data_IF_582664676462
#
_entry.id   IF_582664676462
#
_cell.length_a   1.000
_cell.length_b   1.000
_cell.length_c   1.000
_cell.angle_alpha   90.00
_cell.angle_beta   90.00
_cell.angle_gamma   90.00
#
_symmetry.space_group_name_H-M   'P 1'
#
loop_
_entity.id
_entity.type
_entity.pdbx_description
1 polymer ?
#
# COMPACT_ATOMS: atom_id res chain seq x y z
N UNK A 1 27.19 -31.85 -10.27
CA UNK A 1 27.66 -31.39 -11.35
C UNK A 1 25.77 -30.75 -11.85
N UNK A 2 25.99 -29.34 -11.88
CA UNK A 2 24.38 -28.49 -12.16
C UNK A 2 24.11 -28.16 -13.27
N UNK A 3 23.04 -27.57 -13.66
CA UNK A 3 22.90 -26.41 -14.44
C UNK A 3 20.98 -26.21 -14.19
N UNK A 4 20.64 -25.02 -13.46
CA UNK A 4 19.47 -24.50 -13.69
C UNK A 4 19.84 -22.59 -13.92
N UNK A 5 19.80 -22.55 -14.91
CA UNK A 5 19.81 -20.89 -14.88
C UNK A 5 18.60 -20.32 -14.81
N UNK A 6 18.61 -19.18 -13.74
CA UNK A 6 17.65 -18.15 -13.17
C UNK A 6 18.14 -16.81 -13.41
N UNK A 7 17.48 -16.25 -14.63
CA UNK A 7 17.69 -14.99 -15.60
C UNK A 7 17.34 -13.95 -14.50
N UNK A 8 17.66 -13.74 -13.14
CA UNK A 8 17.82 -12.19 -12.96
C UNK A 8 18.20 -11.09 -13.27
N UNK A 9 17.29 -10.46 -14.08
CA UNK A 9 17.56 -9.23 -14.64
C UNK A 9 17.08 -8.04 -13.31
N UNK A 10 18.20 -7.90 -12.94
CA UNK A 10 18.51 -6.61 -12.33
C UNK A 10 20.26 -6.87 -12.33
N UNK A 11 20.47 -5.42 -13.33
CA UNK A 11 22.26 -5.13 -13.06
C UNK A 11 22.31 -4.35 -12.03
N UNK A 12 23.24 -5.09 -10.65
CA UNK A 12 23.72 -4.47 -9.91
C UNK A 12 24.85 -3.42 -10.16
N UNK A 13 24.40 -2.61 -10.66
CA UNK A 13 25.90 -1.40 -10.74
C UNK A 13 25.90 -0.87 -9.39
N UNK A 14 26.60 -1.68 -8.73
CA UNK A 14 27.37 -0.48 -7.54
C UNK A 14 28.01 0.20 -7.97
N UNK A 15 28.13 1.69 -8.40
CA UNK A 15 28.82 2.37 -8.11
C UNK A 15 28.59 3.45 -7.13
N UNK A 16 30.11 2.59 -5.89
CA UNK A 16 30.53 3.48 -5.14
C UNK A 16 31.00 4.95 -5.77
N UNK A 17 30.28 5.50 -5.18
CA UNK A 17 31.09 7.65 -5.73
C UNK A 17 32.11 7.86 -4.48
N UNK A 18 33.43 7.11 -4.94
CA UNK A 18 34.49 7.62 -4.20
C UNK A 18 34.13 9.11 -4.04
N UNK A 19 34.74 9.66 -3.04
CA UNK A 19 34.70 10.99 -2.40
C UNK A 19 35.72 12.23 -2.77
N UNK A 20 36.37 11.81 -3.92
CA UNK A 20 37.57 12.70 -4.15
C UNK A 20 37.61 13.29 -5.27
N UNK A 21 36.90 13.20 -6.28
CA UNK A 21 36.86 13.28 -7.93
C UNK A 21 35.52 14.48 -8.27
N UNK A 22 35.39 15.84 -7.61
CA UNK A 22 35.47 17.25 -8.60
C UNK A 22 36.69 18.23 -7.93
N UNK A 23 37.40 18.56 -8.65
CA UNK A 23 38.22 19.66 -8.63
C UNK A 23 37.91 20.49 -9.47
N UNK A 24 37.49 21.89 -9.50
CA UNK A 24 37.60 22.87 -10.47
C UNK A 24 36.61 23.44 -11.79
N UNK A 25 36.56 24.82 -12.11
CA UNK A 25 37.05 25.86 -11.59
C UNK A 25 36.07 26.43 -10.55
N UNK A 26 36.41 27.98 -10.03
CA UNK A 26 35.89 29.08 -9.89
C UNK A 26 35.29 29.68 -10.77
N UNK A 27 34.07 30.93 -10.60
CA UNK A 27 33.53 32.11 -11.05
C UNK A 27 33.11 32.73 -9.96
N UNK A 28 33.32 33.66 -10.00
CA UNK A 28 32.98 34.87 -8.77
C UNK A 28 31.20 35.16 -9.00
N UNK A 29 30.88 34.76 -7.52
CA UNK A 29 29.80 36.27 -7.49
C UNK A 29 30.36 36.29 -6.06
N UNK A 30 30.79 37.87 -5.62
CA UNK A 30 31.51 38.10 -4.30
C UNK A 30 29.90 38.22 -3.66
N UNK A 31 30.00 37.38 -2.56
CA UNK A 31 29.39 37.48 -1.57
C UNK A 31 30.40 37.07 -0.61
N UNK A 32 30.80 37.97 0.26
CA UNK A 32 31.65 37.82 1.40
C UNK A 32 31.40 36.70 2.64
N UNK A 33 31.46 35.55 2.19
CA UNK A 33 31.11 34.45 3.28
C UNK A 33 32.33 33.78 3.83
N UNK A 34 33.03 33.25 4.91
CA UNK A 34 34.30 32.46 4.86
C UNK A 34 33.44 31.05 4.47
N UNK A 35 34.11 29.94 4.40
CA UNK A 35 33.74 28.56 4.18
C UNK A 35 33.19 28.27 5.44
N UNK A 36 31.93 27.74 5.56
CA UNK A 36 31.37 27.31 6.81
C UNK A 36 31.45 26.09 6.62
N UNK A 37 32.06 25.40 8.30
CA UNK A 37 31.89 23.70 8.74
C UNK A 37 30.33 23.44 8.28
N UNK A 38 30.66 22.09 8.04
CA UNK A 38 29.56 21.09 7.64
C UNK A 38 28.13 21.44 8.60
N UNK A 39 28.41 21.61 9.94
CA UNK A 39 27.45 21.70 11.25
C UNK A 39 27.38 22.93 11.42
N UNK A 40 27.82 24.07 10.80
CA UNK A 40 27.23 25.45 10.14
C UNK A 40 25.78 25.53 9.29
N UNK A 41 26.16 24.85 8.13
CA UNK A 41 25.29 24.65 7.20
C UNK A 41 23.98 23.81 7.84
N UNK A 42 24.00 22.72 8.41
CA UNK A 42 23.27 22.04 9.33
C UNK A 42 21.93 23.10 9.95
N UNK A 43 23.01 23.95 10.88
CA UNK A 43 22.17 25.05 11.92
C UNK A 43 21.70 25.90 11.30
N UNK A 44 22.32 26.15 9.80
CA UNK A 44 21.63 27.36 9.21
C UNK A 44 20.41 27.09 8.43
N UNK A 45 20.28 25.58 7.95
CA UNK A 45 19.25 25.21 7.14
C UNK A 45 17.82 24.79 8.42
N UNK A 46 18.32 24.23 9.22
CA UNK A 46 17.42 24.29 9.84
C UNK A 46 16.56 25.46 10.77
N UNK A 47 17.51 26.21 10.87
CA UNK A 47 17.01 27.82 11.55
C UNK A 47 15.96 28.52 10.46
N UNK A 48 16.30 28.35 9.00
CA UNK A 48 15.47 28.86 8.05
C UNK A 48 14.32 28.46 8.04
N UNK A 49 14.71 27.11 8.41
CA UNK A 49 12.72 26.26 7.85
C UNK A 49 12.36 26.62 9.22
N UNK A 50 12.26 26.95 10.28
CA UNK A 50 11.22 27.22 11.31
C UNK A 50 10.54 28.58 11.12
N UNK A 51 11.34 29.56 10.47
CA UNK A 51 10.43 30.68 10.33
C UNK A 51 9.84 30.81 9.41
N UNK A 52 10.29 30.25 8.27
CA UNK A 52 9.56 29.68 7.27
C UNK A 52 8.02 29.39 7.55
N UNK A 53 6.96 30.28 7.43
CA UNK A 53 5.53 29.30 7.31
C UNK A 53 4.96 28.09 6.10
N UNK A 54 6.28 27.14 6.75
CA UNK A 54 5.92 25.96 5.72
C UNK A 54 4.53 24.66 6.33
N UNK A 55 3.78 24.47 5.44
CA UNK A 55 2.78 23.87 5.96
C UNK A 55 4.05 22.54 6.70
N UNK A 56 3.16 22.01 7.66
CA UNK A 56 3.36 20.86 8.48
C UNK A 56 3.82 19.73 7.89
N UNK A 57 2.49 19.56 7.04
CA UNK A 57 2.14 18.33 6.36
C UNK A 57 3.25 18.04 4.78
N UNK A 58 3.95 19.22 4.60
CA UNK A 58 4.83 19.38 3.51
C UNK A 58 6.29 19.52 3.61
N UNK A 59 6.74 19.47 5.22
CA UNK A 59 7.90 19.06 5.94
C UNK A 59 8.85 18.25 5.95
N UNK A 60 7.56 16.83 5.67
CA UNK A 60 8.95 15.48 4.91
C UNK A 60 8.95 15.24 4.13
N UNK A 61 8.30 15.90 2.89
CA UNK A 61 8.94 15.84 1.52
C UNK A 61 10.03 16.95 0.92
N UNK A 62 10.65 17.39 1.59
CA UNK A 62 11.69 18.71 2.18
C UNK A 62 13.17 17.99 2.00
N UNK A 63 13.89 17.43 0.74
CA UNK A 63 15.10 17.00 0.93
C UNK A 63 15.73 17.79 2.17
N UNK A 64 16.95 16.44 2.78
CA UNK A 64 17.74 16.98 3.94
C UNK A 64 18.58 18.50 3.29
N UNK A 65 18.85 18.80 2.25
CA UNK A 65 20.08 19.65 1.98
C UNK A 65 19.10 21.26 1.46
N UNK A 66 17.73 20.82 1.59
CA UNK A 66 16.73 21.67 1.14
C UNK A 66 16.33 22.51 0.09
N UNK A 67 16.98 21.68 -1.11
CA UNK A 67 17.05 21.93 -2.34
C UNK A 67 15.93 21.27 -3.21
N UNK A 68 14.88 21.74 -4.04
CA UNK A 68 14.12 21.28 -5.02
C UNK A 68 14.25 21.73 -5.95
N UNK A 69 14.26 20.39 -6.57
CA UNK A 69 14.39 20.29 -8.39
C UNK A 69 13.07 20.29 -9.24
N UNK A 70 12.87 20.46 -10.02
CA UNK A 70 11.95 20.21 -10.71
C UNK A 70 12.47 20.23 -12.46
N UNK A 71 11.88 19.30 -13.40
CA UNK A 71 12.49 18.77 -14.62
C UNK A 71 11.40 19.37 -15.68
N UNK A 72 12.30 20.50 -16.55
CA UNK A 72 11.38 20.43 -17.65
C UNK A 72 11.36 19.35 -18.82
N UNK A 73 10.08 19.77 -19.68
CA UNK A 73 10.08 18.69 -20.80
C UNK A 73 11.18 18.36 -21.65
N UNK A 74 12.48 18.77 -21.63
CA UNK A 74 13.54 18.43 -21.90
C UNK A 74 14.59 17.67 -21.01
N UNK A 75 13.98 17.51 -20.00
CA UNK A 75 14.22 16.53 -19.02
C UNK A 75 15.80 17.34 -18.36
N UNK A 76 15.84 18.87 -18.24
CA UNK A 76 16.55 19.43 -17.60
C UNK A 76 15.97 19.74 -16.04
N UNK A 77 17.22 19.35 -15.52
CA UNK A 77 16.66 20.31 -13.60
C UNK A 77 17.05 21.00 -13.71
N UNK A 78 16.15 21.95 -12.82
CA UNK A 78 16.57 23.07 -12.26
C UNK A 78 16.21 23.66 -10.90
N UNK A 79 16.94 24.19 -10.03
CA UNK A 79 16.40 24.49 -9.16
C UNK A 79 15.10 25.46 -8.31
N UNK A 80 14.59 25.00 -7.98
CA UNK A 80 13.45 25.92 -7.58
C UNK A 80 13.86 26.96 -6.35
N UNK A 81 13.41 28.37 -6.99
CA UNK A 81 13.44 28.81 -5.60
C UNK A 81 12.79 28.74 -4.01
N UNK A 82 13.71 28.72 -2.88
CA UNK A 82 13.23 28.12 -1.54
C UNK A 82 11.52 28.87 -1.64
N UNK A 83 10.44 28.42 -0.61
CA UNK A 83 9.36 28.88 -0.56
C UNK A 83 8.54 29.59 -1.77
N UNK A 84 9.14 29.82 -2.82
CA UNK A 84 7.96 30.04 -4.15
C UNK A 84 6.39 29.04 -4.47
N UNK A 85 5.94 29.83 -5.00
CA UNK A 85 4.74 28.99 -5.33
C UNK A 85 5.23 27.53 -5.69
N UNK A 86 6.15 27.51 -7.16
CA UNK A 86 6.39 26.25 -7.71
C UNK A 86 7.38 25.16 -6.76
N UNK A 87 7.97 25.80 -5.73
CA UNK A 87 8.24 25.12 -5.15
C UNK A 87 7.35 24.23 -4.35
N UNK A 88 6.44 24.91 -3.49
CA UNK A 88 5.19 24.47 -2.93
C UNK A 88 4.38 23.20 -3.65
N UNK A 89 4.50 23.81 -4.90
CA UNK A 89 3.68 22.91 -5.80
C UNK A 89 4.40 21.33 -6.30
N UNK A 90 5.67 21.62 -6.32
CA UNK A 90 6.20 20.49 -6.31
C UNK A 90 6.28 19.72 -5.14
N UNK A 91 6.68 20.24 -3.42
CA UNK A 91 6.07 19.34 -2.91
C UNK A 91 5.33 18.46 -2.29
N UNK A 92 3.78 19.28 -2.77
CA UNK A 92 2.70 18.81 -3.21
C UNK A 92 2.42 17.74 -3.83
N UNK A 93 3.26 17.75 -5.01
CA UNK A 93 3.49 16.32 -6.28
C UNK A 93 4.07 16.08 -5.38
N UNK A 94 4.99 15.50 -4.85
CA UNK A 94 6.23 14.56 -4.13
C UNK A 94 5.19 13.54 -2.83
N UNK A 95 4.30 14.71 -2.35
CA UNK A 95 3.27 14.09 -1.25
C UNK A 95 1.88 13.22 -2.05
N UNK A 96 1.41 13.82 -3.50
CA UNK A 96 0.71 13.02 -3.58
C UNK A 96 1.11 11.57 -4.14
N UNK A 97 2.40 11.95 -4.63
CA UNK A 97 2.95 10.53 -5.09
C UNK A 97 3.21 9.58 -4.08
N UNK A 98 4.04 10.06 -3.24
CA UNK A 98 4.14 9.17 -2.29
C UNK A 98 2.68 8.95 -1.95
N UNK A 99 1.78 9.47 -1.33
CA UNK A 99 0.67 8.96 -0.61
C UNK A 99 -0.08 8.04 -1.92
N UNK A 100 -0.17 7.63 -3.25
CA UNK A 100 -0.32 6.83 -3.99
C UNK A 100 0.68 5.79 -3.59
N UNK A 101 1.54 5.61 -3.50
CA UNK A 101 2.62 4.42 -3.55
C UNK A 101 2.00 3.59 -2.28
N UNK A 102 2.20 4.59 -1.67
CA UNK A 102 1.33 4.18 0.12
C UNK A 102 0.48 3.53 0.25
N UNK A 103 -0.88 3.90 -0.86
CA UNK A 103 -2.29 3.55 -0.73
C UNK A 103 -1.72 2.30 -1.87
N UNK A 104 -1.17 2.73 -2.73
CA UNK A 104 -1.12 0.72 -3.76
C UNK A 104 -0.40 -0.40 -2.57
N UNK A 105 0.55 0.09 -1.83
CA UNK A 105 1.00 -1.11 -0.87
C UNK A 105 0.19 -1.64 -0.23
N UNK A 106 -0.67 -0.85 0.68
CA UNK A 106 -1.87 -0.80 1.52
C UNK A 106 -2.89 -1.68 1.17
N UNK A 107 -2.97 -1.50 -0.43
CA UNK A 107 -4.21 -2.50 -1.12
C UNK A 107 -3.61 -4.08 -1.31
N UNK A 108 -2.10 -3.91 -2.04
CA UNK A 108 -1.23 -5.23 -2.42
C UNK A 108 -1.64 -6.04 -0.78
N UNK A 109 -1.13 -5.23 0.32
CA UNK A 109 -0.92 -6.23 1.47
C UNK A 109 -2.16 -6.33 1.98
N UNK A 110 -3.60 -5.91 1.82
CA UNK A 110 -4.86 -6.34 2.22
C UNK A 110 -5.34 -7.31 1.01
N UNK A 111 -5.24 -7.41 -0.15
CA UNK A 111 -5.39 -8.72 -1.37
C UNK A 111 -4.46 -9.94 -0.42
N UNK A 112 -2.81 -9.45 -0.28
CA UNK A 112 -1.96 -10.82 0.29
C UNK A 112 -2.73 -11.35 1.58
N UNK A 113 -2.98 -10.31 2.53
CA UNK A 113 -3.81 -11.00 3.90
C UNK A 113 -5.07 -11.73 3.51
N UNK A 114 -5.84 -11.09 2.69
CA UNK A 114 -6.60 -11.94 2.30
C UNK A 114 -6.47 -13.23 1.31
N UNK A 115 -6.02 -13.63 0.69
CA UNK A 115 -5.14 -15.10 0.09
C UNK A 115 -4.95 -15.48 1.09
N UNK A 116 -4.24 -15.20 1.53
CA UNK A 116 -3.30 -16.15 2.76
C UNK A 116 -4.32 -16.45 3.73
N UNK A 117 -5.23 -15.76 4.26
CA UNK A 117 -6.37 -16.31 4.96
C UNK A 117 -7.26 -17.33 4.36
N UNK A 118 -7.49 -16.89 3.22
CA UNK A 118 -8.41 -17.71 2.45
C UNK A 118 -7.81 -19.24 2.04
N UNK A 119 -6.70 -19.36 1.97
CA UNK A 119 -5.24 -20.26 1.40
C UNK A 119 -5.88 -20.22 -0.16
N UNK A 120 -5.87 -19.14 -0.76
CA UNK A 120 -6.26 -19.30 -2.24
C UNK A 120 -5.27 -17.73 -3.05
N UNK A 121 -5.56 -17.83 -4.55
CA UNK A 121 -4.59 -16.96 -5.54
C UNK A 121 -5.04 -15.98 -5.24
N UNK A 122 -4.19 -14.61 -5.70
CA UNK A 122 -5.05 -12.96 -5.88
C UNK A 122 -5.88 -13.22 -6.81
N UNK A 123 -6.16 -14.15 -8.33
CA UNK A 123 -7.13 -14.16 -9.00
C UNK A 123 -8.22 -14.91 -8.66
N UNK A 124 -8.14 -15.97 -7.75
CA UNK A 124 -8.86 -16.45 -7.18
C UNK A 124 -9.55 -16.14 -5.62
N UNK A 125 -9.28 -15.34 -5.51
CA UNK A 125 -9.66 -14.62 -4.13
C UNK A 125 -11.39 -14.32 -4.07
N UNK A 126 -11.98 -14.03 -4.91
CA UNK A 126 -13.61 -13.56 -5.44
C UNK A 126 -14.01 -14.56 -5.37
N UNK A 127 -13.94 -15.44 -6.28
CA UNK A 127 -14.61 -16.75 -6.63
C UNK A 127 -14.80 -17.53 -5.00
N UNK A 128 -13.21 -17.38 -3.93
CA UNK A 128 -13.51 -18.24 -2.62
C UNK A 128 -14.01 -17.58 -1.62
N UNK A 129 -14.24 -16.31 -2.21
CA UNK A 129 -14.91 -14.95 -0.99
C UNK A 129 -16.53 -15.64 -1.26
N UNK A 130 -16.86 -15.96 -2.69
CA UNK A 130 -18.53 -16.38 -2.93
C UNK A 130 -18.61 -17.35 -2.73
N UNK A 131 -18.07 -18.78 -2.93
CA UNK A 131 -18.33 -19.79 -2.52
C UNK A 131 -18.59 -20.20 -1.22
N UNK A 132 -17.52 -19.42 0.10
CA UNK A 132 -17.70 -19.40 1.31
C UNK A 132 -19.50 -18.79 1.86
N UNK A 133 -19.33 -17.75 1.37
CA UNK A 133 -20.96 -17.08 1.00
C UNK A 133 -22.32 -17.86 0.78
N UNK A 134 -22.18 -18.88 -0.40
CA UNK A 134 -22.98 -19.54 -0.78
C UNK A 134 -23.05 -20.74 0.39
N UNK A 135 -21.81 -21.26 0.81
CA UNK A 135 -21.70 -22.62 1.62
C UNK A 135 -22.67 -22.33 3.08
N UNK A 136 -22.22 -20.75 3.22
CA UNK A 136 -22.74 -19.95 4.44
C UNK A 136 -24.83 -19.76 4.70
N UNK A 137 -24.52 -19.64 3.38
CA UNK A 137 -26.25 -19.65 2.92
C UNK A 137 -26.81 -21.12 3.18
N UNK A 138 -26.43 -21.76 2.54
CA UNK A 138 -26.98 -23.10 2.45
C UNK A 138 -26.92 -23.67 4.07
N UNK A 139 -25.64 -23.64 4.79
CA UNK A 139 -25.79 -23.95 6.12
C UNK A 139 -27.09 -23.11 7.38
N UNK A 140 -27.16 -21.98 6.98
CA UNK A 140 -28.36 -21.63 7.79
C UNK A 140 -29.45 -21.83 6.82
N UNK A 141 -29.76 -22.34 5.98
CA UNK A 141 -31.28 -22.45 5.16
C UNK A 141 -31.36 -23.97 6.03
N UNK A 142 -30.20 -24.70 5.82
CA UNK A 142 -30.39 -26.24 6.24
C UNK A 142 -30.59 -26.11 7.97
N UNK A 143 -29.56 -25.61 8.60
CA UNK A 143 -30.19 -25.30 9.90
C UNK A 143 -31.56 -24.85 10.77
N UNK A 144 -32.11 -24.17 9.91
CA UNK A 144 -33.41 -23.50 9.67
C UNK A 144 -33.91 -24.56 9.46
N UNK A 145 -34.29 -25.64 8.93
CA UNK A 145 -35.21 -26.79 8.24
C UNK A 145 -34.96 -27.51 9.18
N UNK A 146 -33.66 -28.07 9.53
CA UNK A 146 -34.00 -28.98 10.72
C UNK A 146 -34.51 -28.37 11.84
N UNK A 147 -34.07 -27.35 12.67
CA UNK A 147 -34.72 -26.58 13.56
C UNK A 147 -36.07 -26.15 13.54
N UNK A 148 -36.92 -26.05 12.55
CA UNK A 148 -38.25 -26.84 12.13
C UNK A 148 -38.66 -27.60 12.45
N UNK A 149 -38.18 -28.88 11.63
CA UNK A 149 -38.33 -30.59 11.70
C UNK A 149 -38.40 -30.43 13.26
N UNK A 150 -37.48 -30.22 14.14
CA UNK A 150 -37.33 -31.00 15.21
C UNK A 150 -38.44 -30.42 16.08
N UNK A 151 -38.72 -28.94 16.03
CA UNK A 151 -39.80 -27.77 16.74
C UNK A 151 -40.90 -28.95 16.47
N UNK A 152 -41.55 -29.12 15.16
CA UNK A 152 -42.65 -29.92 14.76
C UNK A 152 -42.86 -31.37 15.54
N UNK A 153 -41.78 -31.93 15.26
CA UNK A 153 -41.74 -33.16 15.83
C UNK A 153 -41.99 -33.29 17.31
N UNK A 154 -41.61 -32.60 18.02
CA UNK A 154 -41.79 -32.40 19.51
C UNK A 154 -42.92 -31.97 19.72
N UNK A 155 -43.90 -31.43 18.99
CA UNK A 155 -45.37 -31.10 18.95
C UNK A 155 -46.50 -32.60 18.35
N UNK A 156 -45.86 -33.03 17.71
CA UNK A 156 -46.49 -34.41 17.79
C UNK A 156 -46.38 -35.68 18.49
N UNK A 157 -47.80 -35.91 18.95
CA UNK A 157 -48.01 -36.37 19.93
C UNK A 157 -48.70 -38.02 19.19
N UNK A 158 -49.02 -38.19 18.37
CA UNK A 158 -49.64 -39.30 17.41
C UNK A 158 -48.48 -39.68 16.29
N UNK A 159 -48.36 -40.98 16.76
CA UNK A 159 -47.11 -42.01 15.91
C UNK A 159 -47.49 -42.05 14.36
N UNK A 160 -48.96 -42.19 13.86
CA UNK A 160 -48.93 -42.13 12.85
C UNK A 160 -48.87 -40.79 11.93
N UNK A 161 -49.14 -39.91 12.49
CA UNK A 161 -48.25 -38.24 11.79
C UNK A 161 -46.75 -38.23 11.73
N UNK A 162 -46.23 -38.94 12.48
CA UNK A 162 -44.89 -39.14 12.12
C UNK A 162 -44.47 -39.82 11.40
N UNK A 163 -44.94 -40.92 11.33
CA UNK A 163 -44.86 -41.88 9.88
C UNK A 163 -44.97 -41.13 8.37
N UNK A 164 -45.82 -40.55 8.04
CA UNK A 164 -46.16 -39.95 6.86
C UNK A 164 -45.49 -38.29 6.79
N UNK A 165 -44.80 -38.09 7.76
CA UNK A 165 -44.20 -36.83 8.04
C UNK A 165 -42.42 -36.81 7.59
N UNK A 166 -42.20 -38.18 7.93
CA UNK A 166 -41.18 -39.15 7.84
C UNK A 166 -40.79 -39.21 6.23
N UNK A 167 -41.80 -39.81 5.81
CA UNK A 167 -41.85 -40.25 4.41
C UNK A 167 -41.85 -39.15 2.93
N UNK A 168 -42.90 -37.75 3.48
CA UNK A 168 -42.17 -36.85 2.65
C UNK A 168 -41.06 -35.78 2.87
N UNK A 169 -40.20 -36.05 3.76
CA UNK A 169 -39.31 -35.27 3.91
C UNK A 169 -37.99 -35.49 3.51
N UNK A 170 -38.23 -37.36 3.44
CA UNK A 170 -37.02 -38.00 2.66
C UNK A 170 -36.97 -37.24 1.06
N UNK A 171 -37.99 -36.80 0.67
CA UNK A 171 -37.75 -35.89 -0.62
C UNK A 171 -37.33 -34.51 -0.62
N UNK A 172 -37.04 -34.48 0.59
CA UNK A 172 -36.58 -32.17 0.33
C UNK A 172 -35.28 -32.21 0.78
N UNK A 173 -34.39 -33.07 1.76
CA UNK A 173 -33.20 -33.15 2.66
C UNK A 173 -32.65 -33.23 1.22
N UNK A 174 -32.21 -34.28 0.45
CA UNK A 174 -31.67 -34.90 -0.40
C UNK A 174 -32.06 -34.47 -1.53
N UNK A 175 -32.66 -33.11 -1.85
CA UNK A 175 -32.45 -32.29 -3.19
C UNK A 175 -31.50 -31.44 -3.01
#
# INVERSE_FOLDING_TARGET
MPTYFINDGRHNLQRLYSLNDLVLPVLLVQLNIKPMDANSSLIMTNFIFTELEIPIDLRPFIPANGRVYRNNKQKKKYLLEPVSKKWFDELRRRRDQHGAITRGERRDHAAERKTRLLGTSINKVDQRIDMGRDLTQYQAIYHNRMTCYSSYLHKITDPAKLVELDSDLSWIIFQ
#
